data_IF_587941433643
#
_entry.id   IF_587941433643
#
_cell.length_a   1.000
_cell.length_b   1.000
_cell.length_c   1.000
_cell.angle_alpha   90.00
_cell.angle_beta   90.00
_cell.angle_gamma   90.00
#
_symmetry.space_group_name_H-M   'P 1'
#
loop_
_entity.id
_entity.type
_entity.pdbx_description
1 polymer ?
#
# COMPACT_ATOMS: atom_id res chain seq x y z
N UNK A 1 22.47 -4.80 -36.54
CA UNK A 1 21.83 -5.32 -37.39
C UNK A 1 20.19 -6.11 -36.41
N UNK A 2 19.18 -4.68 -36.25
CA UNK A 2 17.87 -5.48 -35.20
C UNK A 2 17.85 -4.06 -34.14
N UNK A 3 17.05 -3.27 -34.45
CA UNK A 3 16.90 -2.47 -33.72
C UNK A 3 15.02 -2.82 -33.23
N UNK A 4 15.49 -2.26 -31.88
CA UNK A 4 13.76 -2.33 -31.04
C UNK A 4 13.98 -1.10 -30.64
N UNK A 5 12.52 -0.14 -31.48
CA UNK A 5 12.29 0.83 -31.05
C UNK A 5 11.31 1.01 -29.23
N UNK A 6 12.80 1.37 -28.59
CA UNK A 6 11.34 1.74 -27.22
C UNK A 6 10.53 3.20 -28.03
N UNK A 7 9.05 2.70 -27.74
CA UNK A 7 8.25 3.24 -28.40
C UNK A 7 7.76 4.81 -27.33
N UNK A 8 8.14 5.79 -27.93
CA UNK A 8 8.01 7.55 -27.17
C UNK A 8 7.13 7.12 -26.15
N UNK A 9 7.19 7.71 -25.17
CA UNK A 9 5.66 8.30 -24.04
C UNK A 9 5.18 9.36 -24.83
N UNK A 10 3.81 9.24 -25.17
CA UNK A 10 3.24 10.27 -25.63
C UNK A 10 2.64 10.66 -24.09
N UNK A 11 3.51 11.83 -23.37
CA UNK A 11 2.06 12.17 -22.34
C UNK A 11 0.92 13.32 -22.93
N UNK A 12 -0.06 12.63 -23.00
CA UNK A 12 -1.35 13.04 -23.43
C UNK A 12 -1.71 13.91 -21.93
N UNK A 13 -1.55 15.36 -21.62
CA UNK A 13 -2.09 16.01 -20.73
C UNK A 13 -4.16 16.14 -21.01
N UNK A 14 -4.95 15.42 -20.34
CA UNK A 14 -6.27 16.30 -20.49
C UNK A 14 -7.11 15.37 -19.16
N UNK A 15 -7.58 16.15 -18.79
CA UNK A 15 -8.37 16.39 -17.10
C UNK A 15 -9.65 15.28 -17.66
N UNK A 16 -9.09 14.38 -16.92
CA UNK A 16 -10.40 13.20 -16.58
C UNK A 16 -9.97 12.44 -15.71
N UNK A 17 -10.55 12.61 -14.36
CA UNK A 17 -10.08 11.77 -12.73
C UNK A 17 -10.14 10.47 -12.79
N UNK A 18 -10.13 9.72 -13.93
CA UNK A 18 -9.87 8.33 -14.22
C UNK A 18 -8.97 7.58 -15.40
N UNK A 19 -8.41 8.24 -15.84
CA UNK A 19 -7.74 7.96 -16.68
C UNK A 19 -6.44 7.23 -15.89
N UNK A 20 -6.94 5.20 -16.72
CA UNK A 20 -6.02 4.21 -16.09
C UNK A 20 -4.85 4.65 -17.21
N UNK A 21 -3.39 5.12 -16.64
CA UNK A 21 -1.98 5.02 -17.24
C UNK A 21 -1.74 3.74 -17.83
N UNK A 22 -1.31 3.53 -18.63
CA UNK A 22 -0.35 2.19 -19.10
C UNK A 22 0.44 1.96 -18.83
N UNK A 23 0.99 0.85 -18.20
CA UNK A 23 2.12 1.13 -17.85
C UNK A 23 2.97 -0.62 -18.28
N UNK A 24 3.81 -0.54 -18.86
CA UNK A 24 4.97 -1.80 -19.79
C UNK A 24 5.74 -2.04 -18.67
N UNK A 25 5.76 -3.43 -18.48
CA UNK A 25 6.76 -4.25 -17.00
C UNK A 25 7.60 -5.32 -17.97
N UNK A 26 8.68 -5.13 -18.06
CA UNK A 26 9.36 -6.96 -18.27
C UNK A 26 9.60 -7.64 -16.86
N UNK A 27 8.99 -9.06 -17.20
CA UNK A 27 8.65 -9.96 -16.54
C UNK A 27 9.08 -11.03 -17.36
N UNK A 28 9.80 -12.52 -16.31
CA UNK A 28 9.71 -13.71 -16.68
C UNK A 28 8.74 -14.47 -17.45
N UNK A 29 9.63 -14.79 -18.81
CA UNK A 29 8.57 -15.96 -19.59
C UNK A 29 7.58 -16.72 -18.69
N UNK A 30 8.41 -17.35 -17.52
CA UNK A 30 7.90 -18.58 -16.60
C UNK A 30 6.53 -17.87 -16.43
N UNK A 31 7.08 -16.74 -15.74
CA UNK A 31 5.70 -15.63 -14.73
C UNK A 31 4.81 -15.61 -15.46
N UNK A 32 4.71 -14.47 -16.44
CA UNK A 32 4.11 -14.41 -17.35
C UNK A 32 2.72 -15.49 -17.79
N UNK A 33 3.35 -16.44 -18.23
CA UNK A 33 2.68 -17.64 -18.35
C UNK A 33 1.61 -18.34 -17.44
N UNK A 34 2.55 -18.40 -15.88
CA UNK A 34 1.66 -18.55 -14.69
C UNK A 34 0.40 -17.74 -14.65
N UNK A 35 0.78 -16.43 -14.57
CA UNK A 35 -0.41 -15.02 -14.03
C UNK A 35 -1.60 -15.20 -15.31
N UNK A 36 -1.31 -15.91 -16.76
CA UNK A 36 -2.15 -15.63 -17.81
C UNK A 36 -3.77 -16.91 -17.17
N UNK A 37 -2.88 -18.17 -16.68
CA UNK A 37 -3.33 -19.13 -16.19
C UNK A 37 -4.21 -18.63 -15.05
N UNK A 38 -3.13 -18.25 -13.80
CA UNK A 38 -4.37 -17.57 -12.79
C UNK A 38 -5.41 -17.11 -13.35
N UNK A 39 -5.07 -15.87 -13.89
CA UNK A 39 -5.80 -14.67 -13.95
C UNK A 39 -7.25 -15.34 -14.54
N UNK A 40 -6.86 -16.32 -16.16
CA UNK A 40 -8.20 -16.94 -16.50
C UNK A 40 -8.91 -17.58 -15.46
N UNK A 41 -8.40 -18.35 -14.76
CA UNK A 41 -9.28 -19.23 -13.50
C UNK A 41 -10.35 -18.36 -12.48
N UNK A 42 -9.46 -16.81 -12.35
CA UNK A 42 -9.99 -16.07 -11.11
C UNK A 42 -11.02 -15.12 -12.52
N UNK A 43 -11.54 -14.95 -13.63
CA UNK A 43 -12.15 -14.74 -14.80
C UNK A 43 -11.43 -12.87 -14.62
N UNK A 44 -10.36 -12.78 -14.45
CA UNK A 44 -9.74 -11.23 -14.45
C UNK A 44 -8.25 -11.42 -15.67
N UNK A 45 -7.79 -10.07 -15.33
CA UNK A 45 -6.66 -10.13 -16.65
C UNK A 45 -5.77 -10.18 -15.35
N UNK A 46 -4.33 -10.19 -16.50
CA UNK A 46 -3.20 -9.94 -15.47
C UNK A 46 -3.08 -8.59 -14.90
N UNK A 47 -2.75 -7.39 -15.74
CA UNK A 47 -3.11 -6.27 -15.66
C UNK A 47 -4.09 -5.95 -14.78
N UNK A 48 -5.35 -6.73 -14.12
CA UNK A 48 -6.26 -6.35 -13.34
C UNK A 48 -5.64 -6.78 -11.79
N UNK A 49 -4.99 -8.05 -11.93
CA UNK A 49 -3.97 -8.69 -10.87
C UNK A 49 -3.35 -7.70 -10.25
N UNK A 50 -2.31 -7.38 -11.24
CA UNK A 50 -1.52 -6.56 -10.66
C UNK A 50 -1.94 -5.03 -10.27
N UNK A 51 -2.73 -4.44 -10.60
CA UNK A 51 -3.28 -3.29 -10.38
C UNK A 51 -3.92 -3.24 -8.99
N UNK A 52 -4.93 -4.30 -8.60
CA UNK A 52 -4.64 -5.08 -7.22
C UNK A 52 -3.60 -5.45 -5.92
N UNK A 53 -2.61 -6.40 -6.70
CA UNK A 53 -1.64 -5.84 -5.74
C UNK A 53 -1.29 -4.71 -5.29
N UNK A 54 -0.96 -4.10 -6.36
CA UNK A 54 -0.04 -2.72 -6.28
C UNK A 54 -1.22 -1.37 -5.01
N UNK A 55 -2.24 -1.87 -5.35
CA UNK A 55 -3.43 -1.49 -4.42
C UNK A 55 -3.31 -1.80 -3.07
N UNK A 56 -3.25 -2.99 -2.76
CA UNK A 56 -3.49 -3.72 -1.43
C UNK A 56 -1.91 -3.41 -0.40
N UNK A 57 -0.54 -3.43 -1.97
CA UNK A 57 0.67 -2.67 -1.45
C UNK A 57 0.62 -1.39 -0.67
N UNK A 58 -0.08 -0.40 -1.16
CA UNK A 58 -0.28 0.81 -0.98
C UNK A 58 -0.79 1.07 0.14
N UNK A 59 -2.14 0.60 0.02
CA UNK A 59 -2.57 0.60 1.19
C UNK A 59 -2.60 -0.27 2.62
N UNK A 60 -1.42 -0.99 2.96
CA UNK A 60 -0.87 -1.67 3.95
C UNK A 60 -0.01 -0.95 3.91
N UNK A 61 0.84 0.18 3.58
CA UNK A 61 1.82 1.50 3.92
C UNK A 61 0.83 2.39 4.81
N UNK A 62 -0.05 2.56 4.05
CA UNK A 62 -0.81 3.95 4.12
C UNK A 62 -1.71 3.55 5.77
N UNK A 63 -2.13 2.48 6.01
CA UNK A 63 -2.49 1.99 7.07
C UNK A 63 -1.59 1.60 8.12
N UNK A 64 -0.51 1.50 8.11
CA UNK A 64 0.98 1.95 9.10
C UNK A 64 0.80 3.34 9.42
N UNK A 65 1.07 3.93 8.23
CA UNK A 65 1.51 5.71 8.32
C UNK A 65 0.46 6.33 9.27
N UNK A 66 -0.60 5.83 9.19
CA UNK A 66 -1.82 6.55 9.51
C UNK A 66 -2.24 6.31 10.80
N UNK A 67 -1.90 4.67 11.83
CA UNK A 67 -1.54 4.40 12.66
C UNK A 67 -0.48 4.94 13.56
N UNK A 68 0.48 4.88 12.64
CA UNK A 68 1.60 5.60 13.22
C UNK A 68 1.17 7.32 14.14
N UNK A 69 0.75 7.59 13.07
CA UNK A 69 0.57 9.34 13.36
C UNK A 69 -0.59 9.66 14.52
N UNK A 70 -1.50 8.66 14.59
CA UNK A 70 -2.55 8.80 15.40
C UNK A 70 -2.02 8.74 16.82
N UNK A 71 -1.21 7.14 16.63
CA UNK A 71 -0.04 6.84 18.10
C UNK A 71 0.45 8.22 18.30
N UNK A 72 1.83 8.41 17.62
CA UNK A 72 2.09 9.74 17.96
C UNK A 72 1.47 10.78 18.57
N UNK A 73 0.03 11.34 17.98
CA UNK A 73 -0.47 11.96 18.46
C UNK A 73 -1.08 12.30 19.96
N UNK A 74 -1.71 11.13 19.72
CA UNK A 74 -2.01 10.75 21.41
C UNK A 74 -0.92 10.96 22.24
N UNK A 75 0.15 10.51 22.23
CA UNK A 75 1.56 10.32 22.94
C UNK A 75 1.34 11.93 23.53
N UNK A 76 1.22 13.18 22.22
CA UNK A 76 1.85 14.21 22.76
C UNK A 76 0.98 14.77 23.31
N UNK A 77 -0.24 14.59 23.30
CA UNK A 77 -1.61 15.21 24.05
C UNK A 77 -1.79 14.58 25.06
N UNK A 78 -1.16 13.35 25.69
CA UNK A 78 -1.07 12.52 27.06
C UNK A 78 -2.71 12.18 27.12
N UNK A 79 -3.28 11.38 28.18
CA UNK A 79 -4.52 11.15 28.30
C UNK A 79 -4.50 11.18 29.99
N UNK A 80 -5.75 11.99 29.72
CA UNK A 80 -6.43 12.21 31.35
C UNK A 80 -6.84 10.89 32.10
N UNK A 81 -6.37 9.91 32.56
CA UNK A 81 -6.70 8.60 32.55
C UNK A 81 -8.12 8.79 33.50
N UNK A 82 -8.23 9.94 34.49
CA UNK A 82 -8.85 9.93 35.52
C UNK A 82 -8.24 9.19 36.68
N UNK A 83 -8.93 9.52 37.57
CA UNK A 83 -8.70 9.27 38.77
C UNK A 83 -7.95 10.06 40.27
N UNK A 84 -7.67 9.70 41.11
CA UNK A 84 -6.89 10.70 42.41
C UNK A 84 -5.58 10.04 42.22
N UNK A 85 -4.11 10.34 42.14
CA UNK A 85 -3.37 9.49 43.21
C UNK A 85 -3.32 9.25 44.44
N UNK A 86 -3.85 8.05 45.06
CA UNK A 86 -3.89 8.08 46.30
C UNK A 86 -2.63 6.83 46.76
N UNK A 87 -1.83 6.38 45.78
CA UNK A 87 -0.83 5.55 46.58
C UNK A 87 0.47 5.83 46.11
N UNK A 88 1.83 6.28 46.60
CA UNK A 88 2.99 6.26 46.18
C UNK A 88 3.66 5.20 45.81
N UNK A 89 4.73 5.51 44.90
CA UNK A 89 5.58 4.41 43.91
C UNK A 89 5.87 3.40 44.89
N UNK A 90 6.26 3.52 46.36
CA UNK A 90 6.90 2.69 47.09
C UNK A 90 5.77 1.62 47.50
N UNK A 91 4.50 1.71 47.42
CA UNK A 91 3.38 1.51 48.19
C UNK A 91 2.94 0.47 46.74
N UNK A 92 3.65 0.93 45.60
CA UNK A 92 2.95 -0.29 44.64
C UNK A 92 3.79 -1.65 44.27
N UNK A 93 4.96 -1.85 45.46
CA UNK A 93 6.12 -2.51 45.29
C UNK A 93 6.04 -3.53 46.03
N UNK A 94 5.04 -3.43 47.13
CA UNK A 94 4.95 -3.97 48.76
C UNK A 94 3.98 -4.87 48.24
N UNK A 95 4.26 -6.56 47.72
CA UNK A 95 3.36 -7.87 47.80
C UNK A 95 3.93 -8.66 48.96
#
# INVERSE_FOLDING_TARGET
MGVLHVIHVWISLEKDNTVKQNLTISLDRELIMKARVISARRRTSVSRMLGDELKRIIERDEQYQSAKQKALANLRKGFHMGGRITTSRDDLHER
#
